data_IF_435040426497
#
_entry.id   IF_435040426497
#
_cell.length_a   1.000
_cell.length_b   1.000
_cell.length_c   1.000
_cell.angle_alpha   90.00
_cell.angle_beta   90.00
_cell.angle_gamma   90.00
#
_symmetry.space_group_name_H-M   'P 1'
#
loop_
_entity.id
_entity.type
_entity.pdbx_description
1 polymer ?
#
# COMPACT_ATOMS: atom_id res chain seq x y z
N UNK A 1 18.85 -4.49 -30.10
CA UNK A 1 18.70 -5.80 -29.75
C UNK A 1 17.53 -6.22 -30.62
N UNK A 2 16.41 -5.39 -30.97
CA UNK A 2 15.67 -5.37 -31.76
C UNK A 2 15.22 -6.26 -32.69
N UNK A 3 16.74 -6.93 -33.58
CA UNK A 3 16.38 -7.80 -34.88
C UNK A 3 16.42 -9.41 -34.30
N UNK A 4 16.61 -9.91 -32.58
CA UNK A 4 17.01 -11.10 -32.39
C UNK A 4 15.57 -11.59 -31.62
N UNK A 5 15.17 -11.21 -31.09
CA UNK A 5 13.38 -11.51 -30.48
C UNK A 5 12.64 -10.63 -30.36
N UNK A 6 12.11 -10.38 -31.80
CA UNK A 6 11.22 -9.71 -32.57
C UNK A 6 10.20 -10.90 -32.94
N UNK A 7 8.81 -11.13 -32.02
CA UNK A 7 8.12 -11.47 -32.27
C UNK A 7 6.69 -10.68 -32.91
N UNK A 8 6.07 -11.58 -33.74
CA UNK A 8 5.13 -10.58 -33.67
C UNK A 8 3.80 -10.50 -32.67
N UNK A 9 2.38 -10.18 -33.13
CA UNK A 9 1.42 -9.91 -31.87
C UNK A 9 0.80 -11.54 -31.76
N UNK A 10 1.41 -12.04 -32.41
CA UNK A 10 0.87 -13.55 -32.08
C UNK A 10 2.11 -14.50 -30.74
N UNK A 11 2.67 -13.70 -30.81
CA UNK A 11 4.07 -14.24 -29.70
C UNK A 11 5.05 -15.09 -30.62
N UNK A 12 4.90 -15.00 -32.25
CA UNK A 12 6.05 -15.94 -32.86
C UNK A 12 6.95 -15.31 -33.50
N UNK A 13 7.82 -15.79 -33.25
CA UNK A 13 9.42 -15.06 -34.03
C UNK A 13 8.95 -14.81 -35.68
N UNK A 14 9.80 -13.60 -36.12
CA UNK A 14 9.02 -12.64 -37.24
C UNK A 14 10.31 -13.70 -38.46
N UNK A 15 11.52 -13.74 -38.03
CA UNK A 15 12.52 -14.58 -39.04
C UNK A 15 13.01 -16.02 -38.20
N UNK A 16 13.15 -16.77 -38.86
CA UNK A 16 14.22 -18.11 -38.60
C UNK A 16 15.12 -17.86 -37.99
N UNK A 17 16.18 -16.96 -38.16
CA UNK A 17 17.19 -16.23 -37.83
C UNK A 17 17.07 -16.01 -36.20
N UNK A 18 16.12 -15.20 -36.13
CA UNK A 18 15.66 -14.53 -34.83
C UNK A 18 15.59 -15.50 -33.41
N UNK A 19 14.61 -16.94 -34.45
CA UNK A 19 14.23 -17.80 -33.40
C UNK A 19 15.40 -18.85 -33.05
N UNK A 20 16.46 -19.38 -33.96
CA UNK A 20 17.62 -19.82 -33.95
C UNK A 20 18.77 -19.24 -33.17
N UNK A 21 18.60 -17.69 -32.80
CA UNK A 21 19.72 -16.97 -32.15
C UNK A 21 19.10 -17.09 -30.36
N UNK A 22 17.74 -17.01 -30.65
CA UNK A 22 16.89 -16.94 -29.44
C UNK A 22 17.12 -18.56 -28.84
N UNK A 23 17.29 -19.83 -29.41
CA UNK A 23 17.33 -20.95 -29.12
C UNK A 23 18.69 -21.25 -28.59
N UNK A 24 19.38 -20.89 -29.35
CA UNK A 24 21.04 -20.65 -28.98
C UNK A 24 21.18 -19.92 -27.62
N UNK A 25 20.93 -18.80 -27.73
CA UNK A 25 21.62 -18.38 -26.17
C UNK A 25 20.57 -18.78 -24.82
N UNK A 26 19.37 -18.85 -25.15
CA UNK A 26 19.04 -20.10 -24.22
C UNK A 26 19.65 -21.10 -23.73
N UNK A 27 20.09 -21.82 -24.69
CA UNK A 27 21.45 -23.24 -24.38
C UNK A 27 22.79 -22.89 -23.16
N UNK A 28 23.16 -21.44 -24.34
CA UNK A 28 24.47 -20.76 -23.44
C UNK A 28 24.51 -19.97 -22.12
N UNK A 29 23.00 -19.54 -22.21
CA UNK A 29 23.29 -18.86 -20.57
C UNK A 29 22.67 -19.84 -19.52
N UNK A 30 22.36 -21.14 -20.13
CA UNK A 30 22.46 -22.31 -18.93
C UNK A 30 23.75 -23.29 -19.16
N UNK A 31 24.69 -22.94 -19.58
CA UNK A 31 25.79 -23.18 -19.74
C UNK A 31 26.77 -22.55 -19.24
N UNK A 32 26.57 -21.08 -19.48
CA UNK A 32 27.07 -20.41 -18.80
C UNK A 32 27.20 -19.70 -17.19
N UNK A 33 28.22 -19.13 -16.31
CA UNK A 33 27.55 -18.50 -15.26
C UNK A 33 27.49 -17.00 -15.47
N UNK A 34 27.63 -16.38 -16.12
CA UNK A 34 27.46 -15.11 -16.59
C UNK A 34 26.57 -14.93 -17.79
N UNK A 35 25.46 -14.21 -17.84
CA UNK A 35 24.74 -13.70 -19.11
C UNK A 35 25.57 -13.14 -20.22
N UNK A 36 26.51 -12.24 -19.70
CA UNK A 36 27.46 -11.41 -20.83
C UNK A 36 27.87 -12.26 -21.71
N UNK A 37 28.44 -13.30 -20.43
CA UNK A 37 29.09 -14.63 -21.95
C UNK A 37 28.58 -14.91 -23.02
N UNK A 38 27.43 -15.70 -22.46
CA UNK A 38 26.63 -16.08 -23.22
C UNK A 38 26.26 -14.94 -24.89
N UNK A 39 25.84 -13.99 -24.18
CA UNK A 39 26.01 -13.10 -25.66
C UNK A 39 27.02 -12.48 -26.36
N UNK A 40 28.05 -13.02 -25.65
CA UNK A 40 29.19 -12.87 -26.51
C UNK A 40 29.31 -14.05 -27.32
N UNK A 41 28.98 -15.36 -26.68
CA UNK A 41 29.19 -16.28 -27.54
C UNK A 41 28.32 -16.74 -28.86
N UNK A 42 26.99 -15.87 -28.46
CA UNK A 42 26.33 -16.23 -29.70
C UNK A 42 26.25 -14.95 -30.69
N UNK A 43 26.27 -13.89 -30.36
CA UNK A 43 26.39 -12.40 -31.08
C UNK A 43 27.96 -12.15 -31.27
N UNK A 44 28.51 -12.36 -30.54
CA UNK A 44 29.70 -12.14 -30.94
C UNK A 44 30.07 -11.03 -30.18
N UNK A 45 31.67 -10.40 -30.33
CA UNK A 45 31.81 -9.02 -29.67
C UNK A 45 30.87 -8.04 -30.09
N UNK A 46 30.62 -6.89 -29.42
CA UNK A 46 30.04 -5.38 -29.65
C UNK A 46 30.71 -4.77 -30.48
N UNK A 47 30.01 -3.55 -31.50
CA UNK A 47 30.69 -3.29 -32.16
C UNK A 47 31.14 -1.76 -31.62
N UNK A 48 32.07 -0.82 -31.60
CA UNK A 48 32.56 0.26 -31.07
C UNK A 48 31.76 1.15 -31.05
N UNK A 49 31.37 2.17 -30.01
CA UNK A 49 30.02 3.03 -30.12
C UNK A 49 28.74 2.20 -30.54
N UNK A 50 28.49 0.82 -29.83
CA UNK A 50 27.18 0.72 -29.48
C UNK A 50 26.93 -0.45 -28.40
N UNK A 51 26.04 -0.10 -27.54
CA UNK A 51 26.12 -0.67 -26.12
C UNK A 51 24.49 -2.11 -26.48
N UNK A 52 25.07 -3.06 -26.03
CA UNK A 52 23.70 -3.67 -25.91
C UNK A 52 22.76 -4.20 -24.57
N UNK A 53 21.80 -2.94 -24.82
CA UNK A 53 21.22 -2.77 -23.99
C UNK A 53 20.07 -4.13 -23.44
N UNK A 54 20.60 -4.48 -22.24
CA UNK A 54 19.21 -5.74 -22.09
C UNK A 54 18.36 -5.00 -21.19
N UNK A 55 17.30 -5.14 -21.69
CA UNK A 55 15.80 -4.44 -20.61
C UNK A 55 14.94 -3.84 -21.42
N UNK A 56 13.79 -3.31 -21.01
CA UNK A 56 13.14 -2.06 -20.76
C UNK A 56 13.63 -0.38 -20.93
N UNK A 57 14.97 -0.59 -20.97
CA UNK A 57 15.63 0.66 -20.97
C UNK A 57 15.45 1.61 -21.74
N UNK A 58 15.24 3.10 -21.45
CA UNK A 58 15.46 3.94 -22.98
C UNK A 58 16.39 3.85 -23.95
N UNK A 59 16.34 4.00 -25.37
CA UNK A 59 16.95 3.55 -26.23
C UNK A 59 18.15 4.80 -26.15
N UNK A 60 19.60 4.55 -26.21
CA UNK A 60 20.10 5.44 -26.18
C UNK A 60 20.52 6.82 -27.37
N UNK A 61 19.24 6.44 -28.08
CA UNK A 61 18.81 7.77 -28.90
C UNK A 61 17.86 8.65 -28.01
N UNK A 62 17.33 8.39 -27.48
CA UNK A 62 16.60 9.05 -26.30
C UNK A 62 17.15 9.50 -25.21
N UNK A 63 18.59 8.84 -25.28
CA UNK A 63 19.20 9.58 -23.70
C UNK A 63 20.09 10.93 -24.23
N UNK A 64 20.75 11.02 -25.70
CA UNK A 64 21.19 11.97 -26.19
C UNK A 64 20.98 13.63 -26.20
N UNK A 65 19.75 13.52 -25.87
CA UNK A 65 18.48 14.81 -25.53
C UNK A 65 18.79 15.17 -24.21
N UNK A 66 18.56 13.96 -23.29
CA UNK A 66 18.64 14.42 -21.90
C UNK A 66 19.41 13.65 -20.96
N UNK A 67 21.21 13.84 -21.47
CA UNK A 67 22.02 13.53 -20.01
C UNK A 67 23.25 14.24 -20.00
N UNK A 68 22.98 14.72 -18.91
CA UNK A 68 23.76 15.67 -18.11
C UNK A 68 23.44 15.76 -16.31
N UNK A 69 22.51 15.72 -15.94
CA UNK A 69 21.57 15.76 -14.64
C UNK A 69 20.91 14.48 -14.45
N UNK A 70 21.30 13.72 -14.52
CA UNK A 70 20.23 12.48 -13.83
C UNK A 70 21.07 12.16 -12.77
N UNK A 71 22.47 12.36 -12.64
CA UNK A 71 23.23 11.39 -11.37
C UNK A 71 23.02 12.28 -10.16
N UNK A 72 23.10 13.34 -10.29
CA UNK A 72 22.27 13.86 -8.95
C UNK A 72 20.97 14.41 -8.42
N UNK A 73 19.92 13.66 -8.99
CA UNK A 73 18.62 13.44 -8.81
C UNK A 73 18.89 11.44 -7.98
N UNK A 74 19.38 10.84 -8.81
CA UNK A 74 19.23 10.04 -8.17
C UNK A 74 19.70 9.51 -6.08
N UNK A 75 20.86 10.40 -6.16
CA UNK A 75 21.28 10.71 -4.61
C UNK A 75 20.19 11.32 -3.33
N UNK A 76 19.69 12.31 -4.12
CA UNK A 76 18.44 13.69 -4.02
C UNK A 76 17.20 12.75 -3.54
N UNK A 77 17.13 11.76 -4.72
CA UNK A 77 15.58 10.70 -4.15
C UNK A 77 15.73 9.50 -3.03
N UNK A 78 17.05 9.44 -2.60
CA UNK A 78 17.09 8.17 -2.11
C UNK A 78 17.25 9.06 -0.01
N UNK A 79 17.69 10.35 -0.46
CA UNK A 79 17.89 11.19 1.21
C UNK A 79 16.11 11.54 1.12
N UNK A 80 15.55 12.06 0.44
CA UNK A 80 14.18 12.14 0.89
C UNK A 80 13.47 10.71 0.95
N UNK A 81 13.60 9.76 0.42
CA UNK A 81 12.90 8.77 0.69
C UNK A 81 13.44 8.05 2.54
N UNK A 82 14.38 8.34 2.67
CA UNK A 82 14.98 7.74 4.24
C UNK A 82 14.32 8.83 4.76
N UNK A 83 14.21 10.46 4.84
CA UNK A 83 13.00 10.64 5.59
C UNK A 83 12.00 10.96 5.77
N UNK A 84 11.28 10.78 4.75
CA UNK A 84 9.96 10.11 4.95
C UNK A 84 9.78 9.02 5.59
N UNK A 85 10.55 7.67 5.07
CA UNK A 85 10.55 6.61 5.98
C UNK A 85 10.43 6.73 7.46
N UNK A 86 11.39 7.87 7.99
CA UNK A 86 11.41 8.13 9.33
C UNK A 86 9.92 9.25 9.80
N UNK A 87 9.85 9.84 9.06
CA UNK A 87 8.10 10.39 9.28
C UNK A 87 7.13 9.36 9.20
N UNK A 88 6.87 8.41 8.28
CA UNK A 88 5.95 7.45 8.87
C UNK A 88 6.08 7.05 10.56
N UNK A 89 7.63 6.24 10.78
CA UNK A 89 7.27 5.54 11.47
C UNK A 89 7.17 6.47 12.79
N UNK A 90 7.75 7.30 12.77
CA UNK A 90 6.98 8.58 14.19
C UNK A 90 5.81 8.94 14.25
N UNK A 91 5.09 9.28 13.03
CA UNK A 91 3.66 9.44 13.10
C UNK A 91 3.19 7.92 13.64
N UNK A 92 3.36 7.10 12.74
CA UNK A 92 2.97 5.50 13.78
C UNK A 92 2.64 5.39 15.16
N UNK A 93 3.97 5.65 15.70
CA UNK A 93 4.38 5.73 17.56
C UNK A 93 2.92 6.88 17.83
N UNK A 94 3.34 8.20 17.65
CA UNK A 94 1.90 9.27 17.51
C UNK A 94 1.02 8.75 17.75
N UNK A 95 0.29 7.89 16.96
CA UNK A 95 -0.62 7.67 16.35
C UNK A 95 -1.50 6.00 17.63
N UNK A 96 -0.80 5.52 17.99
CA UNK A 96 -0.69 4.60 18.72
C UNK A 96 -0.81 5.57 20.26
N UNK A 97 -0.01 6.13 20.46
CA UNK A 97 -0.20 6.76 21.98
C UNK A 97 -1.67 7.61 21.83
N UNK A 98 -2.03 8.34 20.89
CA UNK A 98 -3.59 8.42 20.93
C UNK A 98 -4.19 7.79 21.37
N UNK A 99 -4.37 6.04 20.26
CA UNK A 99 -5.26 5.35 20.41
C UNK A 99 -4.95 4.77 22.30
N UNK A 100 -4.36 5.08 22.32
CA UNK A 100 -3.72 4.54 24.29
C UNK A 100 -4.48 5.51 24.98
N UNK A 101 -4.04 6.58 24.80
CA UNK A 101 -5.10 7.96 25.73
C UNK A 101 -6.55 7.85 25.54
N UNK A 102 -6.93 7.82 24.51
CA UNK A 102 -7.82 7.49 24.11
C UNK A 102 -9.14 6.03 25.01
N UNK A 103 -8.40 5.43 24.72
CA UNK A 103 -8.82 4.67 25.68
C UNK A 103 -8.67 4.61 27.19
N UNK A 104 -7.70 5.36 27.86
CA UNK A 104 -7.75 5.95 29.61
C UNK A 104 -8.56 6.76 29.21
N UNK A 105 -9.11 7.90 28.87
CA UNK A 105 -9.90 8.56 28.71
C UNK A 105 -11.17 7.81 28.70
N UNK A 106 -11.53 7.32 28.21
CA UNK A 106 -12.96 6.26 28.14
C UNK A 106 -13.46 5.81 29.25
N UNK A 107 -12.24 4.86 29.54
CA UNK A 107 -12.13 4.22 30.69
C UNK A 107 -12.28 4.68 32.08
N UNK A 108 -12.29 6.33 32.35
CA UNK A 108 -12.31 6.95 33.21
C UNK A 108 -13.74 8.19 33.30
N UNK A 109 -14.08 8.39 31.89
CA UNK A 109 -15.31 8.66 31.92
C UNK A 109 -16.35 7.48 32.20
N UNK A 110 -16.24 6.30 31.84
CA UNK A 110 -16.92 5.30 32.24
C UNK A 110 -17.44 5.44 33.85
N UNK A 111 -16.24 5.19 34.76
CA UNK A 111 -15.82 5.11 35.96
C UNK A 111 -17.00 6.37 36.96
N UNK A 112 -16.67 7.42 35.86
CA UNK A 112 -17.46 8.68 36.56
C UNK A 112 -19.21 8.63 36.38
N UNK A 113 -19.71 8.21 35.03
CA UNK A 113 -21.15 7.83 34.76
C UNK A 113 -21.45 6.78 35.75
N UNK A 114 -20.65 6.06 36.10
CA UNK A 114 -21.09 4.82 37.39
C UNK A 114 -21.06 5.44 38.73
N UNK A 115 -20.23 6.21 38.63
CA UNK A 115 -19.48 6.76 40.23
C UNK A 115 -21.02 8.23 40.47
N UNK A 116 -21.56 8.54 39.13
CA UNK A 116 -23.01 9.94 39.24
C UNK A 116 -24.05 8.92 39.18
N UNK A 117 -24.20 7.09 39.21
CA UNK A 117 -25.88 6.69 39.11
C UNK A 117 -25.76 5.87 40.38
N UNK A 118 -24.78 6.03 41.41
CA UNK A 118 -24.98 5.44 42.43
C UNK A 118 -25.04 6.82 42.94
N UNK A 119 -25.28 8.12 43.42
CA UNK A 119 -25.26 9.03 44.19
C UNK A 119 -27.26 9.51 44.14
N UNK A 120 -27.74 8.69 42.97
CA UNK A 120 -29.16 9.18 43.00
C UNK A 120 -29.51 8.37 44.44
N UNK A 121 -30.45 9.27 45.46
CA UNK A 121 -31.61 8.58 46.15
C UNK A 121 -32.26 7.84 45.85
N UNK A 122 -32.54 6.84 45.82
CA UNK A 122 -34.01 6.35 45.74
C UNK A 122 -35.09 7.15 46.57
N UNK A 123 -35.44 7.67 46.28
CA UNK A 123 -36.65 8.97 47.06
C UNK A 123 -37.72 7.54 46.60
N UNK A 124 -38.14 7.15 47.56
CA UNK A 124 -39.31 5.75 47.69
C UNK A 124 -40.16 6.97 48.06
N UNK A 125 -40.85 7.77 47.00
CA UNK A 125 -42.09 9.14 47.91
C UNK A 125 -43.15 7.97 48.07
N UNK A 126 -43.81 8.10 49.03
CA UNK A 126 -44.75 7.16 49.76
C UNK A 126 -46.20 8.07 48.32
N UNK A 127 -46.65 7.31 47.44
CA UNK A 127 -48.03 7.00 47.04
C UNK A 127 -49.39 7.32 48.41
N UNK A 128 -49.71 8.49 49.32
CA UNK A 128 -50.90 8.90 49.71
C UNK A 128 -51.67 8.90 48.70
N UNK A 129 -52.81 7.89 48.11
CA UNK A 129 -53.86 8.14 47.21
C UNK A 129 -54.82 7.79 47.73
N UNK A 130 -55.53 8.85 48.66
CA UNK A 130 -57.08 8.92 49.43
C UNK A 130 -57.78 7.51 49.19
N UNK A 131 -57.87 7.01 50.83
CA UNK A 131 -59.51 6.40 51.12
C UNK A 131 -60.34 7.39 51.09
N UNK A 132 -61.48 6.84 49.73
CA UNK A 132 -62.89 7.41 50.26
C UNK A 132 -63.97 6.30 49.70
N UNK A 133 -64.48 5.48 50.33
CA UNK A 133 -65.28 4.28 49.86
C UNK A 133 -66.63 5.29 49.87
N UNK A 134 -67.85 4.32 49.06
CA UNK A 134 -69.07 4.66 49.12
C UNK A 134 -69.78 5.92 49.07
N UNK A 135 -70.72 5.71 48.05
CA UNK A 135 -72.20 5.35 48.53
C UNK A 135 -72.87 5.46 46.93
N UNK A 136 -74.37 4.44 47.48
CA UNK A 136 -75.20 4.01 46.28
C UNK A 136 -76.41 5.32 45.97
N UNK A 137 -77.07 5.42 44.93
CA UNK A 137 -78.19 5.35 44.78
C UNK A 137 -78.57 6.01 43.00
N UNK A 138 -79.62 5.39 42.46
CA UNK A 138 -80.16 5.73 41.81
C UNK A 138 -81.32 6.84 41.90
N UNK A 139 -81.68 7.41 40.46
CA UNK A 139 -82.91 7.18 40.07
C UNK A 139 -83.04 8.57 38.66
N UNK A 140 -83.96 7.93 37.94
CA UNK A 140 -84.48 8.34 36.52
C UNK A 140 -85.06 9.68 36.61
N UNK A 141 -86.12 9.87 35.32
CA UNK A 141 -86.81 10.85 34.72
C UNK A 141 -85.92 12.50 34.93
N UNK A 142 -86.63 13.12 33.55
CA UNK A 142 -87.72 13.19 32.60
C UNK A 142 -87.28 13.84 31.56
#
# INVERSE_FOLDING_TARGET
MYAVSHKDAKGKFVNEYARQKAELLQVEMQNTQCENEAFFKVFGKEHAGYVRSMGLGITPSRISSRSTRLASSSIETNEKMLKMQAEIDSLKEKASQVDFLNAQVAFLMQMQVQNSRDKEPTNLETRDGRHSSESSHRLDDH
#
